data_IF_769935741328
#
_entry.id   IF_769935741328
#
_cell.length_a   1.000
_cell.length_b   1.000
_cell.length_c   1.000
_cell.angle_alpha   90.00
_cell.angle_beta   90.00
_cell.angle_gamma   90.00
#
_symmetry.space_group_name_H-M   'P 1'
#
loop_
_entity.id
_entity.type
_entity.pdbx_description
1 polymer ?
#
# COMPACT_ATOMS: atom_id res chain seq x y z
N UNK A 1 -27.39 14.76 9.34
CA UNK A 1 -25.49 14.80 8.31
C UNK A 1 -25.70 13.86 7.30
N UNK A 2 -25.55 15.03 6.70
CA UNK A 2 -25.74 15.11 4.97
C UNK A 2 -23.98 14.85 4.71
N UNK A 3 -23.81 13.99 3.32
CA UNK A 3 -22.76 13.46 3.05
C UNK A 3 -21.94 15.09 2.83
N UNK A 4 -20.79 14.96 4.28
CA UNK A 4 -19.81 16.04 3.73
C UNK A 4 -19.68 16.01 5.13
N UNK A 5 -19.97 15.61 5.82
CA UNK A 5 -19.64 15.94 7.52
C UNK A 5 -18.54 15.27 7.97
N UNK A 6 -17.40 14.85 7.29
CA UNK A 6 -16.49 14.12 7.78
C UNK A 6 -15.18 15.52 6.75
N UNK A 7 -15.36 16.36 8.20
CA UNK A 7 -14.13 17.29 7.91
C UNK A 7 -12.60 16.61 8.68
N UNK A 8 -11.84 17.33 8.28
CA UNK A 8 -10.09 16.77 8.12
C UNK A 8 -10.53 16.55 9.96
N UNK A 9 -10.53 15.02 10.07
CA UNK A 9 -10.10 14.58 11.17
C UNK A 9 -8.88 13.82 11.05
N UNK A 10 -7.82 14.52 12.08
CA UNK A 10 -6.56 13.75 12.41
C UNK A 10 -7.33 12.44 12.42
N UNK A 11 -6.33 11.76 11.62
CA UNK A 11 -6.00 10.16 11.67
C UNK A 11 -5.72 9.62 12.52
N UNK A 12 -6.55 8.56 13.33
CA UNK A 12 -5.61 8.15 14.63
C UNK A 12 -4.16 7.61 14.41
N UNK A 13 -3.57 7.26 15.58
CA UNK A 13 -2.58 6.77 15.25
C UNK A 13 -2.32 5.12 14.70
N UNK A 14 -3.61 4.80 14.66
CA UNK A 14 -4.00 3.35 14.67
C UNK A 14 -3.83 3.32 12.91
N UNK A 15 -4.89 4.55 12.18
CA UNK A 15 -4.75 4.38 11.02
C UNK A 15 -3.63 4.85 10.46
N UNK A 16 -2.61 5.74 10.44
CA UNK A 16 -1.45 5.91 9.82
C UNK A 16 -0.71 4.46 10.15
N UNK A 17 -0.89 3.61 11.10
CA UNK A 17 0.06 2.49 11.36
C UNK A 17 -0.59 1.80 10.03
N UNK A 18 -1.97 1.57 10.26
CA UNK A 18 -2.66 0.86 8.48
C UNK A 18 -2.33 1.39 7.70
N UNK A 19 -2.48 2.33 7.45
CA UNK A 19 -2.10 3.18 6.02
C UNK A 19 -0.42 2.78 5.35
N UNK A 20 0.57 3.39 6.53
CA UNK A 20 1.49 2.77 6.22
C UNK A 20 1.87 1.45 6.05
N UNK A 21 1.46 0.68 6.56
CA UNK A 21 1.61 -1.42 6.31
C UNK A 21 0.97 -1.25 4.85
N UNK A 22 -0.45 -1.09 4.31
CA UNK A 22 -0.73 -1.12 3.12
C UNK A 22 0.42 -0.49 2.15
N UNK A 23 0.88 0.67 2.34
CA UNK A 23 1.56 0.95 1.55
C UNK A 23 2.92 0.23 1.48
N UNK A 24 3.48 -0.54 2.67
CA UNK A 24 4.73 -1.47 2.49
C UNK A 24 4.09 -2.56 0.92
N UNK A 25 3.08 -2.83 1.83
CA UNK A 25 2.56 -4.28 1.21
C UNK A 25 2.33 -3.86 -0.15
N UNK A 26 1.89 -2.90 -0.70
CA UNK A 26 1.81 -2.42 -2.13
C UNK A 26 3.44 -2.56 -3.13
N UNK A 27 4.14 -1.93 -2.04
CA UNK A 27 5.27 -1.92 -2.23
C UNK A 27 6.00 -3.61 -3.01
N UNK A 28 5.82 -4.56 -2.16
CA UNK A 28 6.35 -5.26 -1.67
C UNK A 28 6.12 -6.12 -3.00
N UNK A 29 4.29 -6.25 -3.16
CA UNK A 29 3.84 -6.82 -4.59
C UNK A 29 4.37 -6.38 -5.65
N UNK A 30 4.82 -5.25 -5.80
CA UNK A 30 5.15 -4.69 -6.93
C UNK A 30 6.70 -5.29 -7.68
N UNK A 31 7.15 -5.15 -6.16
CA UNK A 31 8.57 -5.46 -5.72
C UNK A 31 8.91 -7.68 -5.96
N UNK A 32 7.71 -8.23 -5.64
CA UNK A 32 8.14 -8.99 -6.28
C UNK A 32 7.68 -9.84 -7.57
N UNK A 33 6.74 -9.28 -8.33
CA UNK A 33 6.03 -8.93 -9.19
C UNK A 33 7.33 -8.93 -10.61
N UNK A 34 8.33 -7.32 -10.12
CA UNK A 34 9.47 -7.61 -10.95
C UNK A 34 10.60 -8.69 -10.53
N UNK A 35 10.82 -8.72 -9.81
CA UNK A 35 11.84 -10.02 -9.42
C UNK A 35 11.65 -10.93 -9.73
N UNK A 36 10.13 -11.69 -9.71
CA UNK A 36 10.05 -13.03 -10.34
C UNK A 36 9.77 -12.78 -11.92
N UNK A 37 9.48 -12.07 -12.63
CA UNK A 37 9.94 -11.20 -14.26
C UNK A 37 10.89 -11.36 -14.32
N UNK A 38 12.11 -10.67 -13.84
CA UNK A 38 13.58 -10.60 -14.49
C UNK A 38 14.25 -11.56 -14.05
N UNK A 39 13.64 -12.88 -12.70
CA UNK A 39 14.37 -14.12 -12.86
C UNK A 39 13.52 -14.90 -13.80
N UNK A 40 12.55 -14.88 -14.81
CA UNK A 40 11.85 -15.40 -15.58
C UNK A 40 12.80 -15.49 -17.05
N UNK A 41 13.27 -14.03 -16.99
CA UNK A 41 13.90 -13.61 -18.30
C UNK A 41 15.27 -13.83 -18.56
N UNK A 42 16.29 -13.78 -16.92
CA UNK A 42 17.47 -14.30 -16.66
C UNK A 42 17.74 -16.00 -16.63
N UNK A 43 16.60 -16.83 -16.72
CA UNK A 43 16.77 -18.03 -16.34
C UNK A 43 16.44 -18.75 -17.68
N UNK A 44 15.88 -18.11 -19.07
CA UNK A 44 14.87 -18.60 -19.60
C UNK A 44 15.91 -18.35 -21.36
#
# INVERSE_FOLDING_TARGET
MAFGDNGPKKKTPFEKLTIFVILIMLFVTIGAIIATAITAVWNG
#
